data_IF_198625680247
#
_entry.id   IF_198625680247
#
_cell.length_a   1.000
_cell.length_b   1.000
_cell.length_c   1.000
_cell.angle_alpha   90.00
_cell.angle_beta   90.00
_cell.angle_gamma   90.00
#
_symmetry.space_group_name_H-M   'P 1'
#
loop_
_entity.id
_entity.type
_entity.pdbx_description
1 polymer ?
#
# COMPACT_ATOMS: atom_id res chain seq x y z
N UNK A 1 21.17 5.80 11.58
CA UNK A 1 19.84 5.99 11.73
C UNK A 1 19.16 5.01 10.29
N UNK A 2 18.31 4.29 9.95
CA UNK A 2 17.92 3.68 8.87
C UNK A 2 17.04 4.83 8.13
N UNK A 3 17.60 4.78 6.60
CA UNK A 3 17.09 6.38 6.06
C UNK A 3 16.14 5.54 5.21
N UNK A 4 14.75 5.63 6.12
CA UNK A 4 13.38 4.92 5.85
C UNK A 4 13.16 6.04 4.79
N UNK A 5 12.42 5.45 3.86
CA UNK A 5 11.34 5.93 2.46
C UNK A 5 10.24 6.19 2.76
N UNK A 6 9.28 6.96 2.92
CA UNK A 6 7.75 7.12 2.88
C UNK A 6 7.38 7.28 1.51
N UNK A 7 6.56 6.81 1.31
CA UNK A 7 5.85 6.87 0.23
C UNK A 7 4.39 7.10 0.17
N UNK A 8 3.53 8.04 -0.61
CA UNK A 8 2.30 8.40 -0.69
C UNK A 8 1.38 7.73 -1.17
N UNK A 9 0.67 6.67 -0.78
CA UNK A 9 -0.73 5.43 -1.32
C UNK A 9 -1.79 6.62 -1.55
N UNK A 10 -2.33 7.41 -1.02
CA UNK A 10 -3.56 8.20 -0.92
C UNK A 10 -3.62 9.87 -0.67
N UNK A 11 -4.50 10.03 -0.82
CA UNK A 11 -4.16 11.80 -0.50
C UNK A 11 -3.79 12.43 1.04
N UNK A 12 -3.87 11.35 2.02
CA UNK A 12 -3.41 11.96 3.02
C UNK A 12 -3.15 10.22 3.62
N UNK A 13 -2.36 9.45 3.44
CA UNK A 13 -1.99 8.31 3.93
C UNK A 13 -0.70 7.91 2.99
N UNK A 14 0.40 7.60 3.82
CA UNK A 14 1.90 7.45 3.57
C UNK A 14 2.19 6.14 4.29
N UNK A 15 3.28 4.96 3.69
CA UNK A 15 3.73 4.21 4.02
C UNK A 15 5.20 3.95 3.86
N UNK A 16 5.88 3.24 5.05
CA UNK A 16 7.13 2.89 4.31
C UNK A 16 7.57 1.91 3.42
N UNK A 17 8.36 2.50 2.33
CA UNK A 17 8.56 1.64 1.28
C UNK A 17 9.26 0.15 1.70
N UNK A 18 10.01 0.76 2.40
CA UNK A 18 11.17 -0.67 2.75
C UNK A 18 10.12 -1.94 3.88
N UNK A 19 9.36 -1.51 4.13
CA UNK A 19 8.56 -2.87 4.42
C UNK A 19 7.18 -3.44 3.73
N UNK A 20 7.42 -2.96 2.30
CA UNK A 20 6.17 -3.37 1.44
C UNK A 20 6.88 -4.67 0.48
N UNK A 21 5.97 -5.63 0.64
CA UNK A 21 6.13 -6.49 -0.21
C UNK A 21 5.42 -6.99 -1.40
N UNK A 22 4.38 -6.13 -1.39
CA UNK A 22 3.40 -6.03 -2.58
C UNK A 22 2.06 -5.46 -3.02
N UNK A 23 1.86 -5.26 -4.21
CA UNK A 23 0.83 -4.30 -4.27
C UNK A 23 0.35 -5.04 -5.23
N UNK A 24 -1.29 -5.16 -5.04
CA UNK A 24 -2.12 -6.28 -5.86
C UNK A 24 -3.83 -5.59 -5.99
N UNK A 25 -4.07 -5.91 -7.45
CA UNK A 25 -5.28 -5.49 -7.77
C UNK A 25 -6.54 -6.35 -6.45
N UNK A 26 -7.59 -5.01 -6.50
CA UNK A 26 -8.65 -5.73 -5.14
C UNK A 26 -9.74 -6.26 -5.41
N UNK A 27 -10.02 -6.96 -7.09
CA UNK A 27 -10.67 -7.25 -7.11
C UNK A 27 -11.25 -8.48 -8.02
N UNK A 28 -9.96 -9.01 -6.92
CA UNK A 28 -10.04 -10.79 -7.34
C UNK A 28 -10.22 -11.79 -6.11
N UNK A 29 -11.31 -12.62 -6.04
CA UNK A 29 -11.64 -13.57 -5.18
C UNK A 29 -10.68 -13.82 -4.04
N UNK A 30 -9.65 -14.28 -3.99
CA UNK A 30 -8.71 -14.06 -3.25
C UNK A 30 -8.06 -13.12 -2.72
N UNK A 31 -7.69 -11.76 -3.10
CA UNK A 31 -7.70 -10.07 -2.18
C UNK A 31 -9.15 -10.19 -1.51
N UNK A 32 -10.16 -10.16 -2.10
CA UNK A 32 -11.36 -9.58 -1.33
C UNK A 32 -11.00 -11.16 -0.03
N UNK A 33 -11.03 -12.17 -0.17
CA UNK A 33 -11.00 -12.98 1.26
C UNK A 33 -9.55 -12.28 2.34
N UNK A 34 -8.66 -12.06 1.92
CA UNK A 34 -7.64 -11.35 2.46
C UNK A 34 -7.24 -9.92 3.18
N UNK A 35 -8.54 -9.62 2.46
CA UNK A 35 -9.02 -8.04 3.05
C UNK A 35 -10.21 -8.95 4.49
N UNK A 36 -10.69 -9.41 3.84
CA UNK A 36 -11.76 -9.68 4.99
C UNK A 36 -11.06 -10.56 6.24
N UNK A 37 -10.09 -11.11 5.91
CA UNK A 37 -9.28 -12.08 7.21
C UNK A 37 -8.30 -10.67 7.99
N UNK A 38 -7.79 -9.69 6.98
CA UNK A 38 -7.20 -8.99 7.73
C UNK A 38 -8.12 -8.07 9.18
N UNK A 39 -9.45 -7.72 8.25
CA UNK A 39 -10.56 -6.78 9.21
C UNK A 39 -10.75 -8.03 10.15
N UNK A 40 -11.06 -9.42 10.15
CA UNK A 40 -11.05 -9.89 11.22
C UNK A 40 -10.16 -9.92 12.35
N UNK A 41 -9.29 -10.27 11.80
CA UNK A 41 -7.55 -10.23 12.79
C UNK A 41 -7.47 -8.98 12.83
N UNK A 42 -8.28 -7.45 12.92
CA UNK A 42 -7.69 -6.36 13.52
C UNK A 42 -6.28 -5.84 12.61
N UNK A 43 -5.63 -6.05 11.33
CA UNK A 43 -4.64 -5.33 11.05
C UNK A 43 -5.51 -5.07 9.63
N UNK A 44 -6.45 -4.56 9.53
CA UNK A 44 -7.02 -3.94 8.15
C UNK A 44 -6.61 -2.33 8.79
N UNK A 45 -5.79 -1.76 7.34
CA UNK A 45 -5.84 -0.42 7.59
C UNK A 45 -6.75 0.60 6.09
N UNK A 46 -7.51 0.88 6.40
CA UNK A 46 -8.46 1.41 5.33
C UNK A 46 -7.85 3.08 5.31
N UNK A 47 -7.42 2.90 4.01
CA UNK A 47 -6.82 4.27 3.78
C UNK A 47 -7.66 4.95 2.41
N UNK A 48 -8.89 4.43 2.17
CA UNK A 48 -9.64 5.03 1.27
C UNK A 48 -10.22 6.20 1.09
N UNK A 49 -10.47 6.09 2.14
CA UNK A 49 -12.04 7.48 3.15
C UNK A 49 -12.75 7.07 2.78
N UNK A 50 -13.43 6.19 2.53
CA UNK A 50 -14.54 5.82 1.62
C UNK A 50 -14.77 5.90 -0.10
N UNK A 51 -13.47 6.10 -1.34
CA UNK A 51 -13.63 5.93 -2.24
C UNK A 51 -13.47 4.60 -2.47
N UNK A 52 -13.89 4.25 -4.03
CA UNK A 52 -13.45 2.39 -4.08
C UNK A 52 -11.76 2.33 -4.19
N UNK A 53 -11.41 0.79 -3.21
CA UNK A 53 -10.65 0.62 -3.19
C UNK A 53 -10.15 0.04 -4.72
N UNK A 54 -8.83 0.35 -5.37
CA UNK A 54 -8.58 0.34 -6.24
C UNK A 54 -6.83 -1.00 -6.46
N UNK A 55 -6.76 -0.98 -4.95
CA UNK A 55 -5.35 -1.25 -4.48
C UNK A 55 -4.67 -1.86 -3.04
N UNK A 56 -4.46 -3.05 -3.17
CA UNK A 56 -3.91 -3.05 -1.80
C UNK A 56 -2.74 -3.56 -1.54
N UNK A 57 -2.28 -3.23 -0.35
CA UNK A 57 -0.54 -3.57 -0.34
C UNK A 57 -0.62 -4.21 0.94
N UNK A 58 0.31 -5.11 0.42
CA UNK A 58 0.87 -6.34 1.78
C UNK A 58 2.23 -5.91 2.62
N UNK A 59 2.10 -5.78 3.50
CA UNK A 59 3.35 -5.14 4.41
C UNK A 59 3.64 -6.40 4.89
N UNK A 60 5.09 -6.24 5.68
CA UNK A 60 6.05 -7.34 6.62
C UNK A 60 5.81 -7.84 7.75
N UNK A 61 4.27 -7.04 7.90
CA UNK A 61 4.06 -7.03 9.49
C UNK A 61 2.41 -7.79 9.67
N UNK A 62 2.00 -8.26 8.07
CA UNK A 62 0.97 -8.86 8.18
C UNK A 62 -0.51 -7.77 7.74
N UNK A 63 0.26 -6.49 8.13
CA UNK A 63 -0.74 -5.64 7.91
C UNK A 63 -1.14 -5.06 6.17
N UNK A 64 -2.63 -5.23 5.97
CA UNK A 64 -3.52 -4.88 4.89
C UNK A 64 -3.81 -3.89 4.38
N UNK A 65 -2.96 -2.77 3.22
CA UNK A 65 -3.89 -1.14 3.58
C UNK A 65 -4.12 -1.12 2.12
N UNK A 66 -5.55 -0.78 2.19
CA UNK A 66 -6.31 -0.24 1.16
C UNK A 66 -5.88 0.52 0.42
N UNK A 67 -6.10 1.21 -0.40
CA UNK A 67 -5.72 2.05 -1.33
C UNK A 67 -6.47 2.80 -2.50
N UNK A 68 -7.00 4.21 -2.52
CA UNK A 68 -8.33 4.14 -3.14
C UNK A 68 -7.33 4.19 -4.93
N UNK A 69 -6.08 4.42 -4.81
CA UNK A 69 -4.66 4.84 -6.02
C UNK A 69 -4.77 3.46 -6.89
N UNK A 70 -4.73 3.57 -7.96
CA UNK A 70 -4.66 2.44 -8.70
C UNK A 70 -2.69 1.64 -8.67
N UNK A 71 -2.76 0.67 -9.28
CA UNK A 71 -1.42 0.31 -9.32
C UNK A 71 -0.39 0.75 -10.34
N UNK A 72 -0.66 1.74 -11.26
CA UNK A 72 -0.14 2.19 -12.00
C UNK A 72 0.13 3.70 -11.54
N UNK A 73 -0.66 4.01 -10.61
CA UNK A 73 -0.27 5.31 -9.65
C UNK A 73 0.73 5.20 -8.55
N UNK A 74 0.53 4.06 -8.08
CA UNK A 74 1.46 3.42 -6.87
C UNK A 74 2.55 3.05 -7.41
N UNK A 75 2.93 2.71 -8.88
CA UNK A 75 3.97 2.14 -9.35
C UNK A 75 5.43 3.50 -9.21
N UNK A 76 3.84 4.24 -10.50
CA UNK A 76 5.02 6.26 -10.54
C UNK A 76 5.72 6.36 -9.12
N UNK A 77 5.16 6.27 -7.97
CA UNK A 77 5.48 7.14 -6.91
C UNK A 77 6.74 6.27 -6.26
N UNK A 78 6.15 4.74 -6.16
CA UNK A 78 7.83 4.20 -5.98
C UNK A 78 8.36 4.34 -6.56
N UNK A 79 8.87 4.63 -8.14
CA UNK A 79 9.57 4.94 -9.09
C UNK A 79 10.65 6.11 -8.38
N UNK A 80 9.41 7.00 -8.66
CA UNK A 80 10.17 8.67 -8.02
C UNK A 80 11.20 8.57 -7.08
N UNK A 81 10.50 7.95 -5.90
CA UNK A 81 10.99 7.77 -4.70
C UNK A 81 12.18 6.77 -5.04
N UNK A 82 12.55 5.71 -5.65
CA UNK A 82 14.01 5.25 -5.46
C UNK A 82 14.68 5.84 -6.35
N UNK A 83 14.24 6.62 -7.60
CA UNK A 83 15.11 7.89 -8.37
C UNK A 83 15.71 8.59 -7.31
N UNK A 84 14.60 9.47 -6.67
CA UNK A 84 15.51 10.10 -5.80
C UNK A 84 16.63 9.76 -4.68
N UNK A 85 16.28 8.87 -4.29
CA UNK A 85 17.35 8.26 -3.33
C UNK A 85 18.61 7.65 -3.60
N UNK A 86 19.07 7.62 -5.33
CA UNK A 86 20.15 7.01 -5.79
C UNK A 86 20.96 8.20 -6.41
N UNK A 87 20.19 9.53 -6.38
CA UNK A 87 20.64 10.47 -6.99
C UNK A 87 21.27 11.34 -5.36
N UNK A 88 21.02 11.03 -3.95
CA UNK A 88 21.12 11.53 -3.12
C UNK A 88 22.52 10.59 -2.44
#
# INVERSE_FOLDING_TARGET
>A
MDNTIFIRIGDSSVISLQRLIAIVDANSAPIRRMIQEARDRGTLIDTTYGKKTEAVLIMDSDHIILSSRDINQLNKTIDEAIKNKEEE
#
